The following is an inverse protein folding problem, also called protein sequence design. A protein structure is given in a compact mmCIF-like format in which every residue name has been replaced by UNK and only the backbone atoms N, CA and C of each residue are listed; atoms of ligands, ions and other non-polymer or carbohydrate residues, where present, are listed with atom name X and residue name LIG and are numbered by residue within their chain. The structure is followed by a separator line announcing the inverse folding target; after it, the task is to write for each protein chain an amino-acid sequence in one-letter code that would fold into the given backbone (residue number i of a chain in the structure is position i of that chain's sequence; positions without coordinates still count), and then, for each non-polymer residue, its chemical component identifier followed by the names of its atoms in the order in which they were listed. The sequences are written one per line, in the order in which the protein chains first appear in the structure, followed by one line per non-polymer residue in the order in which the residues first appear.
data_IF_426081355317
#
_entry.id   IF_426081355317
#
_cell.length_a   1.000
_cell.length_b   1.000
_cell.length_c   1.000
_cell.angle_alpha   90.00
_cell.angle_beta   90.00
_cell.angle_gamma   90.00
#
_symmetry.space_group_name_H-M   'P 1'
#
loop_
_entity.id
_entity.type
_entity.pdbx_description
1 polymer ?
#
# COMPACT_ATOMS: atom_id res chain seq x y z
N UNK A 1 18.03 17.00 -25.46
CA UNK A 1 17.18 16.49 -24.26
C UNK A 1 16.40 15.06 -24.22
N UNK A 2 16.92 13.75 -23.75
CA UNK A 2 16.24 12.93 -24.10
C UNK A 2 15.39 12.23 -23.14
N UNK A 3 14.51 11.99 -23.59
CA UNK A 3 12.66 12.19 -23.41
C UNK A 3 13.39 10.93 -21.79
N UNK A 4 13.29 10.59 -20.63
CA UNK A 4 13.16 9.34 -19.72
C UNK A 4 12.21 8.42 -20.06
N UNK A 5 12.86 6.94 -20.38
CA UNK A 5 11.67 5.91 -20.46
C UNK A 5 10.71 6.17 -19.32
N UNK A 6 9.65 5.87 -19.91
CA UNK A 6 8.22 5.82 -19.23
C UNK A 6 8.96 5.10 -18.47
N UNK A 7 8.16 4.53 -17.25
CA UNK A 7 8.13 3.80 -16.34
C UNK A 7 7.05 2.75 -17.10
N UNK A 8 7.57 1.51 -16.30
CA UNK A 8 7.11 0.24 -16.78
C UNK A 8 5.61 0.33 -16.23
N UNK A 9 4.83 -0.23 -16.59
CA UNK A 9 3.35 0.01 -16.32
C UNK A 9 2.99 -0.22 -14.65
N UNK A 10 2.40 0.59 -13.49
CA UNK A 10 2.15 0.47 -12.51
C UNK A 10 1.13 -1.38 -12.05
N UNK A 11 1.62 -1.27 -11.19
CA UNK A 11 0.43 -2.71 -11.06
C UNK A 11 -1.07 -2.24 -10.82
N UNK A 12 -2.09 -3.18 -11.92
CA UNK A 12 -2.99 -2.58 -12.10
C UNK A 12 -3.26 -1.88 -13.48
N UNK A 13 -2.30 -1.17 -14.05
CA UNK A 13 -2.38 -0.55 -15.37
C UNK A 13 -1.92 -1.59 -16.26
N UNK A 14 -2.82 -1.06 -17.46
CA UNK A 14 -2.48 -1.82 -18.89
C UNK A 14 -3.51 -2.90 -18.92
N UNK A 15 -3.54 -3.61 -20.35
CA UNK A 15 -4.78 -4.88 -20.52
C UNK A 15 -4.32 -5.89 -19.58
N UNK A 16 -5.54 -6.71 -18.77
CA UNK A 16 -5.37 -7.63 -17.96
C UNK A 16 -5.08 -9.32 -19.38
N UNK A 17 -3.86 -9.66 -18.67
CA UNK A 17 -3.60 -11.15 -19.23
C UNK A 17 -4.12 -12.13 -18.49
N UNK A 18 -4.56 -13.21 -18.87
CA UNK A 18 -4.92 -14.39 -18.15
C UNK A 18 -3.35 -15.20 -17.72
N UNK A 19 -3.34 -15.25 -16.33
CA UNK A 19 -2.33 -16.30 -15.62
C UNK A 19 -2.93 -17.57 -15.01
N UNK A 20 -2.30 -18.39 -14.83
CA UNK A 20 -2.29 -19.44 -14.16
C UNK A 20 -1.40 -19.87 -13.26
N UNK A 21 -2.19 -20.51 -12.09
CA UNK A 21 -1.17 -20.12 -10.12
C UNK A 21 -1.94 -21.72 -9.94
N UNK A 22 -0.95 -22.17 -8.91
CA UNK A 22 -1.33 -23.30 -7.82
C UNK A 22 -1.94 -22.73 -6.48
N UNK A 23 -3.51 -23.01 -5.96
CA UNK A 23 -3.58 -22.91 -5.13
C UNK A 23 -4.45 -24.14 -4.53
N UNK A 24 -4.10 -24.06 -3.40
CA UNK A 24 -4.88 -25.10 -2.01
C UNK A 24 -6.14 -25.46 -2.43
N UNK A 25 -6.98 -26.34 -2.53
CA UNK A 25 -8.62 -26.54 -3.12
C UNK A 25 -9.19 -25.68 -1.92
N UNK A 26 -8.60 -25.56 -0.39
CA UNK A 26 -9.20 -24.49 0.66
C UNK A 26 -9.34 -23.46 0.44
N UNK A 27 -8.09 -23.02 -0.37
CA UNK A 27 -7.86 -21.40 -0.43
C UNK A 27 -8.91 -20.76 -1.78
N UNK A 28 -8.96 -22.06 -2.82
CA UNK A 28 -10.09 -21.81 -3.74
C UNK A 28 -11.63 -21.51 -3.50
N UNK A 29 -11.74 -22.81 -1.80
CA UNK A 29 -13.07 -22.54 -1.87
C UNK A 29 -13.46 -21.60 -1.10
N UNK A 30 -12.56 -21.00 -0.31
CA UNK A 30 -12.34 -19.74 0.45
C UNK A 30 -13.11 -18.46 -0.37
N UNK A 31 -12.24 -18.72 -1.14
CA UNK A 31 -12.13 -17.26 -2.40
C UNK A 31 -13.25 -17.53 -2.99
N UNK A 32 -14.14 -18.43 -4.12
CA UNK A 32 -15.35 -18.85 -4.46
C UNK A 32 -16.43 -18.71 -3.41
N UNK A 33 -16.81 -18.56 -2.29
CA UNK A 33 -17.43 -18.32 -1.11
C UNK A 33 -17.61 -16.74 -0.88
N UNK A 34 -16.43 -16.07 -0.68
CA UNK A 34 -16.66 -14.62 -0.66
C UNK A 34 -17.01 -13.73 -1.69
N UNK A 35 -16.03 -14.47 -3.13
CA UNK A 35 -16.45 -13.76 -4.48
C UNK A 35 -17.71 -13.64 -5.30
N UNK A 36 -18.02 -15.03 -4.89
CA UNK A 36 -19.46 -15.65 -5.69
C UNK A 36 -18.56 -16.26 -7.36
N UNK A 37 -19.74 -16.14 -8.27
CA UNK A 37 -19.60 -16.48 -9.47
C UNK A 37 -18.54 -15.38 -10.65
N UNK A 38 -18.49 -14.03 -9.93
CA UNK A 38 -17.64 -13.13 -11.13
C UNK A 38 -16.79 -12.37 -10.78
N UNK A 39 -16.18 -12.59 -9.55
CA UNK A 39 -15.50 -11.38 -8.45
C UNK A 39 -14.29 -12.12 -8.13
N UNK A 40 -13.79 -13.37 -8.45
CA UNK A 40 -12.27 -13.90 -8.66
C UNK A 40 -11.58 -13.33 -8.81
N UNK A 41 -11.36 -13.05 -9.54
CA UNK A 41 -10.12 -12.78 -10.73
C UNK A 41 -10.03 -11.04 -10.15
N UNK A 42 -10.88 -10.25 -9.94
CA UNK A 42 -10.65 -8.85 -9.57
C UNK A 42 -10.45 -8.50 -8.18
N UNK A 43 -11.35 -9.35 -6.94
CA UNK A 43 -10.31 -9.92 -6.09
C UNK A 43 -9.59 -10.18 -5.72
N UNK A 44 -8.79 -11.24 -6.33
CA UNK A 44 -7.75 -11.68 -6.55
C UNK A 44 -6.34 -10.19 -6.86
N UNK A 45 -6.93 -9.81 -7.74
CA UNK A 45 -5.83 -9.09 -8.60
C UNK A 45 -5.49 -7.48 -7.13
N UNK A 46 -6.89 -7.43 -6.64
CA UNK A 46 -6.79 -5.84 -5.74
C UNK A 46 -5.63 -6.65 -4.14
N UNK A 47 -6.08 -7.87 -4.04
CA UNK A 47 -5.12 -8.30 -3.14
C UNK A 47 -3.82 -8.41 -3.43
N UNK A 48 -3.61 -8.86 -4.71
CA UNK A 48 -1.94 -8.92 -4.95
C UNK A 48 -1.42 -7.62 -5.37
N UNK A 49 -2.03 -6.54 -5.82
CA UNK A 49 -2.02 -4.98 -6.00
C UNK A 49 -1.45 -4.58 -4.78
N UNK A 50 -2.20 -4.71 -3.69
CA UNK A 50 -1.87 -4.66 -2.44
C UNK A 50 -1.01 -4.89 -1.73
N UNK A 51 -0.64 -6.32 -1.78
CA UNK A 51 0.81 -6.81 -1.38
C UNK A 51 2.12 -5.88 -1.71
N UNK A 52 1.84 -6.11 -3.36
CA UNK A 52 3.29 -5.40 -3.73
C UNK A 52 3.48 -3.88 -3.17
N UNK A 53 2.01 -3.24 -2.97
CA UNK A 53 2.48 -1.66 -2.69
C UNK A 53 2.82 -1.76 -1.00
N UNK A 54 2.34 -2.73 -0.86
CA UNK A 54 2.68 -2.68 0.88
C UNK A 54 4.32 -3.31 1.28
N UNK A 55 4.92 -4.21 0.26
CA UNK A 55 6.19 -4.66 -0.43
C UNK A 55 7.26 -3.38 -0.27
N UNK A 56 6.76 -3.14 -1.67
CA UNK A 56 7.19 -1.49 -1.66
C UNK A 56 7.96 -0.49 -0.73
N UNK A 57 6.26 -0.17 0.05
CA UNK A 57 6.27 0.48 1.49
C UNK A 57 7.49 -0.02 2.26
N UNK A 58 7.30 -1.04 2.28
CA UNK A 58 8.25 -1.39 3.42
C UNK A 58 9.56 -1.54 2.68
N UNK A 59 10.42 -1.84 1.44
CA UNK A 59 11.61 -1.67 1.30
C UNK A 59 11.88 0.09 1.51
N UNK A 60 10.93 1.32 0.41
CA UNK A 60 11.57 2.65 1.26
C UNK A 60 11.18 2.76 2.84
N UNK A 61 10.85 2.28 3.54
CA UNK A 61 10.80 2.57 4.91
C UNK A 61 11.99 1.94 5.52
N UNK A 62 12.49 1.06 4.87
CA UNK A 62 14.04 0.53 5.29
C UNK A 62 15.39 0.98 4.87
N UNK A 63 15.03 1.86 3.85
CA UNK A 63 16.13 2.60 3.25
C UNK A 63 16.00 3.60 3.73
N UNK A 64 14.74 4.79 4.23
CA UNK A 64 14.63 5.63 4.95
C UNK A 64 15.19 5.63 6.52
N UNK A 65 14.60 4.41 7.52
CA UNK A 65 15.81 3.96 8.19
C UNK A 65 16.95 3.46 8.17
N UNK A 66 17.69 3.32 7.28
CA UNK A 66 19.16 2.95 7.65
C UNK A 66 19.46 4.12 7.25
N UNK A 67 19.16 5.32 6.95
CA UNK A 67 19.68 6.75 6.26
C UNK A 67 19.63 7.23 7.26
N UNK A 68 18.38 7.36 7.85
CA UNK A 68 18.38 8.57 9.27
C UNK A 68 18.16 8.24 10.67
N UNK A 69 17.98 6.69 10.36
CA UNK A 69 17.25 6.29 11.81
C UNK A 69 16.16 6.01 12.01
N UNK A 70 15.19 4.96 13.02
CA UNK A 70 13.66 4.70 13.00
C UNK A 70 13.48 6.35 13.57
N UNK A 71 12.00 6.24 12.82
CA UNK A 71 11.05 7.51 13.20
C UNK A 71 10.60 7.73 14.47
N UNK A 72 10.84 8.94 15.55
CA UNK A 72 10.57 9.07 17.17
C UNK A 72 9.26 9.13 16.84
N UNK A 73 8.46 7.92 17.63
CA UNK A 73 7.24 8.18 17.66
C UNK A 73 6.48 9.38 18.53
N UNK A 74 7.06 9.68 19.48
CA UNK A 74 6.78 11.52 20.19
C UNK A 74 6.83 12.42 19.42
N UNK A 75 7.80 12.19 18.47
CA UNK A 75 8.06 13.24 17.30
C UNK A 75 6.66 13.04 16.01
N UNK A 76 6.88 12.07 15.95
CA UNK A 76 5.70 12.47 14.80
C UNK A 76 4.19 11.98 15.20
N UNK A 77 3.85 12.12 16.71
CA UNK A 77 2.55 12.11 17.33
C UNK A 77 2.53 13.93 17.33
N UNK A 78 3.35 14.63 17.83
CA UNK A 78 3.78 16.28 17.98
C UNK A 78 3.51 16.51 16.40
N UNK A 79 4.07 16.40 15.47
CA UNK A 79 3.75 16.95 14.18
C UNK A 79 2.23 16.16 14.11
N UNK A 80 1.52 15.33 14.03
CA UNK A 80 0.20 15.10 14.07
C UNK A 80 -0.55 16.24 14.30
N UNK A 81 -0.75 16.54 15.86
CA UNK A 81 -1.27 17.12 16.45
C UNK A 81 -1.69 18.82 15.81
N UNK A 82 -0.26 18.97 14.93
CA UNK A 82 -0.01 20.42 14.37
C UNK A 82 -0.93 20.62 13.25
N UNK A 83 -0.74 19.09 12.45
CA UNK A 83 -2.01 18.68 10.92
C UNK A 83 -3.24 18.83 11.60
N UNK A 84 -3.43 18.27 12.51
CA UNK A 84 -5.09 18.11 13.02
C UNK A 84 -5.72 19.75 13.62
N UNK A 85 -4.75 20.57 13.93
CA UNK A 85 -4.90 21.70 14.48
C UNK A 85 -5.07 21.91 15.80
N UNK A 86 -4.85 20.94 16.78
CA UNK A 86 -4.67 20.24 17.84
C UNK A 86 -3.87 21.34 19.08
N UNK A 87 -2.59 21.58 17.74
CA UNK A 87 -2.04 22.39 18.61
C UNK A 87 -2.26 23.76 18.81
N UNK A 88 -3.12 24.76 18.36
CA UNK A 88 -3.70 26.06 18.11
C UNK A 88 -4.63 26.58 19.22
N UNK A 89 -5.45 25.13 19.52
CA UNK A 89 -6.55 25.78 20.89
C UNK A 89 -5.95 25.64 22.46
N UNK A 90 -4.50 24.99 22.28
CA UNK A 90 -3.60 25.31 23.50
C UNK A 90 -3.24 27.02 23.90
N UNK A 91 -2.95 27.43 22.75
CA UNK A 91 -2.32 28.84 22.91
C UNK A 91 -3.25 30.25 23.28
N UNK A 92 -4.81 29.64 23.42
CA UNK A 92 -5.44 31.16 23.20
C UNK A 92 -6.28 30.86 24.73
N UNK A 93 -5.36 29.90 25.66
CA UNK A 93 -5.85 29.83 26.97
C UNK A 93 -5.35 30.11 28.10
N UNK A 94 -4.71 31.55 28.13
CA UNK A 94 -3.72 32.10 28.73
C UNK A 94 -4.18 33.71 28.90
#
# INVERSE_FOLDING_TARGET
MTTPPSPDPAPGEGPVRPVSVSLHEGTIAALKARTGKRGMSAYVEALIQRQLERDRLHELITEAEAEHGPADPAAVEAKRAILRGDAADSADAA
#
